data_IF_081193565930
#
_entry.id   IF_081193565930
#
_cell.length_a   1.000
_cell.length_b   1.000
_cell.length_c   1.000
_cell.angle_alpha   90.00
_cell.angle_beta   90.00
_cell.angle_gamma   90.00
#
_symmetry.space_group_name_H-M   'P 1'
#
loop_
_entity.id
_entity.type
_entity.pdbx_description
1 polymer ?
#
# COMPACT_ATOMS: atom_id res chain seq x y z
N UNK A 1 40.11 -15.53 -18.19
CA UNK A 1 40.28 -14.51 -17.64
C UNK A 1 38.58 -14.54 -16.42
N UNK A 2 39.31 -14.08 -15.26
CA UNK A 2 37.97 -14.52 -14.21
C UNK A 2 37.63 -13.44 -14.44
N UNK A 3 36.18 -12.92 -14.06
CA UNK A 3 35.46 -11.58 -13.72
C UNK A 3 35.93 -11.13 -12.46
N UNK A 4 36.49 -9.46 -12.74
CA UNK A 4 37.01 -8.85 -11.91
C UNK A 4 35.51 -8.92 -10.87
N UNK A 5 35.84 -8.70 -9.57
CA UNK A 5 35.03 -8.61 -8.18
C UNK A 5 34.72 -7.38 -8.19
N UNK A 6 33.55 -6.84 -8.86
CA UNK A 6 33.32 -5.59 -8.87
C UNK A 6 33.27 -5.06 -7.29
N UNK A 7 33.42 -3.85 -6.92
CA UNK A 7 33.37 -3.31 -5.58
C UNK A 7 32.36 -3.36 -4.09
N UNK A 8 32.61 -4.58 -3.83
CA UNK A 8 32.16 -5.35 -2.58
C UNK A 8 33.18 -4.78 -1.29
N UNK A 9 32.62 -4.18 -0.24
CA UNK A 9 33.39 -3.06 0.20
C UNK A 9 34.14 -4.00 1.55
N UNK A 10 35.04 -3.68 1.95
CA UNK A 10 35.58 -4.96 3.14
C UNK A 10 34.78 -5.61 3.63
N UNK A 11 34.23 -5.20 4.50
CA UNK A 11 32.87 -5.18 5.51
C UNK A 11 31.77 -6.29 4.76
N UNK A 12 31.55 -6.23 3.02
CA UNK A 12 30.53 -7.09 2.69
C UNK A 12 31.37 -8.76 2.63
N UNK A 13 32.93 -8.40 3.14
CA UNK A 13 32.64 -10.03 2.59
C UNK A 13 33.50 -10.88 3.86
N UNK A 14 33.35 -10.30 4.89
CA UNK A 14 33.33 -10.72 6.25
C UNK A 14 31.97 -11.49 6.64
N UNK A 15 31.84 -12.80 6.21
CA UNK A 15 31.05 -13.11 6.48
C UNK A 15 31.12 -14.69 7.76
N UNK A 16 30.32 -14.62 8.91
CA UNK A 16 30.51 -15.95 9.22
C UNK A 16 30.18 -17.19 8.58
N UNK A 17 30.30 -18.47 9.57
CA UNK A 17 30.16 -19.87 8.58
C UNK A 17 28.66 -20.02 8.61
N UNK A 18 28.28 -20.06 7.40
CA UNK A 18 26.65 -20.00 7.36
C UNK A 18 25.84 -19.12 7.19
N UNK A 19 26.21 -18.25 6.97
CA UNK A 19 25.67 -16.70 6.98
C UNK A 19 25.45 -16.25 5.61
N UNK A 20 24.57 -15.87 5.59
CA UNK A 20 23.69 -15.26 4.12
C UNK A 20 23.85 -13.69 4.05
N UNK A 21 24.09 -12.70 3.32
CA UNK A 21 23.84 -11.23 2.68
C UNK A 21 23.84 -11.12 1.46
N UNK A 22 22.68 -9.89 1.50
CA UNK A 22 21.40 -9.82 0.38
C UNK A 22 22.15 -8.86 0.00
N UNK A 23 22.79 -8.14 -1.32
CA UNK A 23 22.92 -7.06 -1.83
C UNK A 23 22.15 -6.60 -3.24
N UNK A 24 21.73 -5.61 -3.17
CA UNK A 24 21.54 -5.27 -4.68
C UNK A 24 22.64 -4.92 -5.61
N UNK A 25 21.99 -5.30 -6.45
CA UNK A 25 22.91 -5.86 -8.07
C UNK A 25 23.22 -3.57 -8.29
N UNK A 26 24.86 -3.31 -8.53
CA UNK A 26 25.14 -2.07 -8.89
C UNK A 26 23.74 -1.66 -10.11
N UNK A 27 24.04 -2.11 -10.62
CA UNK A 27 23.65 -2.07 -12.09
C UNK A 27 21.29 -1.80 -11.90
N UNK A 28 21.38 -2.51 -10.61
CA UNK A 28 19.82 -2.38 -10.37
C UNK A 28 19.16 -1.15 -9.52
N UNK A 29 20.68 -0.97 -8.66
CA UNK A 29 20.64 0.71 -8.30
C UNK A 29 20.21 1.95 -8.80
N UNK A 30 21.10 1.29 -10.28
CA UNK A 30 20.75 2.96 -11.38
C UNK A 30 19.97 2.91 -11.56
N UNK A 31 19.19 1.62 -11.97
CA UNK A 31 17.52 1.66 -12.52
C UNK A 31 16.92 2.81 -12.27
N UNK A 32 16.07 4.12 -13.19
CA UNK A 32 15.42 5.10 -12.77
C UNK A 32 13.92 4.42 -12.29
N UNK A 33 13.27 3.53 -12.37
CA UNK A 33 12.25 3.37 -11.59
C UNK A 33 12.48 2.61 -9.86
N UNK A 34 13.61 2.14 -10.03
CA UNK A 34 13.78 2.02 -8.64
C UNK A 34 14.68 3.17 -7.41
N UNK A 35 15.10 3.99 -8.88
CA UNK A 35 15.24 5.26 -7.29
C UNK A 35 14.00 6.05 -7.95
N UNK A 36 13.36 6.38 -8.19
CA UNK A 36 12.00 6.61 -8.34
C UNK A 36 11.51 5.92 -6.83
N UNK A 37 11.11 4.79 -6.82
CA UNK A 37 10.37 3.85 -5.74
C UNK A 37 11.14 4.42 -4.52
N UNK A 38 12.23 4.67 -4.46
CA UNK A 38 12.78 4.90 -3.23
C UNK A 38 12.65 6.10 -2.73
N UNK A 39 13.19 7.50 -3.49
CA UNK A 39 12.26 8.52 -3.59
C UNK A 39 10.60 8.47 -3.05
N UNK A 40 9.67 8.45 -3.91
CA UNK A 40 8.34 8.49 -3.77
C UNK A 40 7.59 8.10 -1.89
N UNK A 41 8.93 6.50 -1.82
CA UNK A 41 9.02 6.04 -0.29
C UNK A 41 9.53 7.17 0.60
N UNK A 42 10.61 7.70 0.20
CA UNK A 42 11.26 8.55 1.56
C UNK A 42 10.41 9.64 1.40
N UNK A 43 10.08 10.46 0.90
CA UNK A 43 9.08 10.99 0.54
C UNK A 43 8.10 11.31 1.02
N UNK A 44 7.09 10.40 0.94
CA UNK A 44 6.46 9.74 1.65
C UNK A 44 6.28 9.64 3.37
N UNK A 45 7.70 9.41 3.60
CA UNK A 45 7.72 9.00 5.55
C UNK A 45 8.18 10.47 5.91
N UNK A 46 8.95 11.34 5.48
CA UNK A 46 8.90 12.63 5.65
C UNK A 46 7.80 13.62 5.85
N UNK A 47 6.90 13.17 5.21
CA UNK A 47 5.60 14.14 4.72
C UNK A 47 4.49 13.36 6.03
N UNK A 48 4.66 12.37 6.33
CA UNK A 48 3.94 11.44 7.61
C UNK A 48 4.54 12.52 8.83
N UNK A 49 5.66 12.14 8.84
CA UNK A 49 6.64 12.65 10.18
C UNK A 49 7.14 14.06 10.13
N UNK A 50 6.85 15.08 9.43
CA UNK A 50 7.58 16.58 9.42
C UNK A 50 6.55 17.15 10.66
N UNK A 51 5.71 16.78 11.50
CA UNK A 51 5.11 17.56 12.59
C UNK A 51 5.96 17.00 13.78
N UNK A 52 6.63 15.71 13.93
CA UNK A 52 7.35 15.51 14.65
C UNK A 52 8.57 15.36 14.58
N UNK A 53 9.23 16.46 13.61
CA UNK A 53 10.18 16.77 13.48
C UNK A 53 11.66 15.68 12.80
N UNK A 54 11.24 14.49 12.27
CA UNK A 54 12.20 13.17 11.70
C UNK A 54 12.10 13.49 10.26
N UNK A 55 13.31 13.38 10.29
CA UNK A 55 14.21 13.64 8.70
C UNK A 55 14.47 12.28 8.04
N UNK A 56 14.05 11.53 6.88
CA UNK A 56 14.51 10.30 6.67
C UNK A 56 15.47 10.87 5.20
N UNK A 57 17.07 10.23 5.15
CA UNK A 57 17.77 10.44 4.30
C UNK A 57 17.86 9.27 3.53
N UNK A 58 18.29 8.45 4.46
CA UNK A 58 18.63 7.00 3.89
C UNK A 58 17.50 5.90 4.19
N UNK A 59 17.05 5.44 3.60
CA UNK A 59 15.77 4.22 4.22
C UNK A 59 17.06 3.16 5.25
N UNK A 60 18.03 2.75 4.81
CA UNK A 60 19.09 1.42 5.20
C UNK A 60 19.54 2.15 6.61
N UNK A 61 19.73 3.68 6.54
CA UNK A 61 20.47 4.20 7.41
C UNK A 61 19.94 4.08 8.57
N UNK A 62 18.71 4.85 8.60
CA UNK A 62 17.15 5.62 9.55
C UNK A 62 16.25 4.66 9.77
N UNK A 63 16.34 3.72 9.28
CA UNK A 63 14.80 2.56 9.31
C UNK A 63 15.61 1.28 10.24
N UNK A 64 16.77 0.74 10.36
CA UNK A 64 17.32 -0.29 10.66
C UNK A 64 17.07 -0.37 12.32
N UNK A 65 17.06 0.45 13.08
CA UNK A 65 17.18 0.32 14.42
C UNK A 65 15.44 0.80 14.98
N UNK A 66 14.69 0.66 13.84
CA UNK A 66 13.18 0.84 14.51
C UNK A 66 12.96 1.63 15.04
N UNK A 67 13.16 3.16 14.71
CA UNK A 67 12.52 4.36 15.42
C UNK A 67 11.80 4.83 14.62
N UNK A 68 12.00 5.28 13.35
CA UNK A 68 11.02 5.89 12.40
C UNK A 68 10.33 4.80 12.06
N UNK A 69 10.14 3.64 12.13
CA UNK A 69 8.97 2.76 11.48
C UNK A 69 8.49 2.42 12.77
N UNK A 70 8.99 2.77 14.11
CA UNK A 70 7.54 3.07 15.45
C UNK A 70 7.19 4.16 15.14
N UNK A 71 7.82 5.18 14.86
CA UNK A 71 6.62 6.43 14.75
C UNK A 71 5.99 6.79 13.55
N UNK A 72 6.44 6.22 12.33
CA UNK A 72 5.23 5.93 10.96
C UNK A 72 4.10 5.39 11.39
N UNK A 73 4.36 4.38 12.12
CA UNK A 73 3.42 3.17 12.47
C UNK A 73 2.32 3.45 13.59
N UNK A 74 2.49 4.48 14.51
CA UNK A 74 1.96 5.14 15.21
C UNK A 74 1.19 6.02 14.73
N UNK A 75 1.67 6.71 13.61
CA UNK A 75 0.73 8.12 13.18
C UNK A 75 -0.42 7.60 12.34
N UNK A 76 0.27 6.52 11.63
CA UNK A 76 -0.46 5.72 10.67
C UNK A 76 -1.41 4.83 11.29
N UNK A 77 -1.62 4.03 12.11
CA UNK A 77 -2.44 3.41 12.76
C UNK A 77 -3.11 4.24 14.18
N UNK A 78 -2.63 6.12 14.13
CA UNK A 78 -2.82 6.58 15.32
C UNK A 78 -3.22 5.81 16.58
N UNK A 79 -2.27 4.98 17.36
CA UNK A 79 -2.06 4.36 18.59
C UNK A 79 -0.66 4.15 18.67
N UNK A 80 -0.46 4.27 20.13
CA UNK A 80 1.19 4.37 20.55
C UNK A 80 1.37 2.81 21.24
N UNK A 81 2.82 2.48 20.28
CA UNK A 81 3.63 1.15 20.32
C UNK A 81 4.45 1.28 22.05
N UNK A 82 3.98 0.01 22.71
CA UNK A 82 4.81 0.07 23.86
C UNK A 82 6.13 -0.57 23.60
N UNK A 83 7.02 0.31 23.04
CA UNK A 83 8.76 0.57 23.14
C UNK A 83 9.20 1.50 23.90
N UNK A 84 10.14 0.94 24.11
CA UNK A 84 11.24 2.27 24.61
C UNK A 84 11.52 3.55 23.69
N UNK A 85 11.42 4.73 24.19
CA UNK A 85 11.48 5.85 23.52
C UNK A 85 13.14 6.20 22.29
N UNK A 86 13.73 5.49 23.02
CA UNK A 86 15.37 5.47 22.45
C UNK A 86 15.81 4.27 22.91
N UNK A 87 16.52 3.53 21.85
CA UNK A 87 17.52 2.18 22.16
C UNK A 87 18.97 2.14 21.58
N UNK A 88 19.69 2.38 22.49
CA UNK A 88 21.20 2.26 21.86
C UNK A 88 22.28 0.90 21.93
N UNK A 89 21.32 -0.02 22.54
CA UNK A 89 21.82 -1.68 22.44
C UNK A 89 21.56 -2.00 21.49
N UNK A 90 22.19 -3.01 20.40
CA UNK A 90 22.08 -4.03 19.36
C UNK A 90 20.28 -4.63 19.87
N UNK A 91 20.76 -5.21 20.92
CA UNK A 91 19.67 -6.19 21.68
C UNK A 91 18.38 -5.34 22.02
N UNK A 92 18.18 -4.15 22.15
CA UNK A 92 17.79 -3.36 22.60
C UNK A 92 16.44 -2.27 20.98
N UNK A 93 17.76 -2.58 20.08
CA UNK A 93 16.77 -1.89 18.41
C UNK A 93 16.17 -3.68 18.09
N UNK A 94 16.61 -4.56 18.14
CA UNK A 94 15.41 -5.87 17.31
C UNK A 94 14.71 -6.07 18.55
N UNK A 95 14.86 -6.03 19.74
CA UNK A 95 13.39 -6.04 20.38
C UNK A 95 12.40 -5.09 19.74
N UNK A 96 13.07 -3.48 19.87
CA UNK A 96 11.67 -2.69 19.33
C UNK A 96 11.35 -2.94 18.29
N UNK A 97 12.14 -3.52 16.96
CA UNK A 97 11.90 -3.97 15.69
C UNK A 97 10.74 -4.90 15.52
N UNK A 98 11.14 -6.01 16.76
CA UNK A 98 10.19 -7.27 16.83
C UNK A 98 8.80 -6.66 17.20
N UNK A 99 8.49 -5.60 18.46
CA UNK A 99 7.32 -5.05 18.89
C UNK A 99 6.47 -4.59 17.31
N UNK A 100 7.21 -3.71 16.67
CA UNK A 100 6.86 -2.51 15.68
C UNK A 100 6.10 -3.56 14.51
N UNK A 101 7.15 -4.91 14.30
CA UNK A 101 7.20 -6.23 13.00
C UNK A 101 5.81 -6.72 13.51
N UNK A 102 5.59 -7.08 14.97
CA UNK A 102 4.30 -7.63 15.43
C UNK A 102 2.94 -7.38 15.48
N UNK A 103 3.45 -5.51 15.41
CA UNK A 103 2.43 -4.68 14.96
C UNK A 103 2.11 -4.29 13.86
N UNK A 104 2.98 -4.70 12.84
CA UNK A 104 2.70 -4.61 11.42
C UNK A 104 2.25 -5.97 11.00
N UNK A 105 2.34 -6.90 11.64
CA UNK A 105 1.87 -8.33 11.07
C UNK A 105 0.22 -8.24 11.18
N UNK A 106 0.11 -7.91 12.65
CA UNK A 106 -1.36 -7.78 13.02
C UNK A 106 -2.26 -6.98 12.58
N UNK A 107 -1.75 -5.86 12.10
CA UNK A 107 -2.46 -4.39 10.77
C UNK A 107 -2.65 -5.35 9.85
N UNK A 108 -1.35 -5.94 9.31
CA UNK A 108 -1.34 -6.72 7.54
C UNK A 108 -2.52 -7.67 7.37
N UNK A 109 -2.49 -8.35 8.75
CA UNK A 109 -3.31 -9.77 8.41
C UNK A 109 -3.10 -10.45 7.37
N UNK A 110 -1.81 -10.68 7.30
CA UNK A 110 -1.14 -11.34 5.92
C UNK A 110 -1.74 -13.24 6.15
N UNK A 111 -2.84 -13.11 5.10
CA UNK A 111 -3.98 -14.35 5.10
C UNK A 111 -2.76 -14.90 3.81
N UNK A 112 -1.49 -16.16 4.08
CA UNK A 112 -0.78 -17.20 3.14
C UNK A 112 0.27 -16.58 2.53
N UNK A 113 0.31 -14.87 2.12
CA UNK A 113 1.39 -14.42 1.40
C UNK A 113 3.08 -14.65 2.47
N UNK A 114 4.00 -14.72 1.56
CA UNK A 114 5.73 -15.06 2.63
C UNK A 114 5.90 -13.42 2.87
N UNK A 115 6.25 -13.11 4.16
CA UNK A 115 6.73 -11.80 4.83
C UNK A 115 8.33 -11.75 3.76
N UNK A 116 8.61 -10.74 3.28
CA UNK A 116 9.30 -10.34 2.97
C UNK A 116 10.64 -9.98 3.29
N UNK A 117 10.68 -9.62 4.92
CA UNK A 117 11.32 -9.12 6.13
C UNK A 117 11.42 -9.76 7.41
N UNK A 118 12.24 -9.57 7.92
CA UNK A 118 12.29 -9.81 9.70
C UNK A 118 12.74 -9.26 10.56
N UNK A 119 13.33 -8.79 11.75
CA UNK A 119 13.90 -7.79 12.28
C UNK A 119 15.89 -7.97 11.52
N UNK A 120 15.98 -9.45 12.10
CA UNK A 120 17.63 -9.53 11.52
C UNK A 120 17.70 -8.68 10.04
N UNK A 121 16.63 -8.84 9.13
CA UNK A 121 16.80 -8.48 7.76
C UNK A 121 16.56 -6.97 7.66
N UNK A 122 16.32 -6.36 8.56
CA UNK A 122 15.80 -4.71 8.86
C UNK A 122 16.85 -4.26 9.73
N UNK A 123 17.02 -5.02 10.82
CA UNK A 123 18.61 -4.71 11.41
C UNK A 123 19.83 -4.54 10.70
N UNK A 124 19.96 -5.85 10.26
CA UNK A 124 20.68 -5.83 9.21
C UNK A 124 20.94 -4.51 7.85
N UNK A 125 20.09 -3.53 7.58
CA UNK A 125 19.86 -2.92 6.68
C UNK A 125 20.02 -3.35 5.08
N UNK A 126 18.71 -4.49 5.30
CA UNK A 126 18.85 -5.14 4.02
C UNK A 126 17.80 -4.46 3.10
N UNK A 127 17.88 -3.11 2.47
CA UNK A 127 17.19 -2.18 1.55
C UNK A 127 15.94 -3.52 0.81
N UNK A 128 15.90 -4.75 0.45
CA UNK A 128 15.01 -4.96 -0.32
C UNK A 128 13.73 -5.28 0.84
N UNK A 129 14.24 -6.28 1.95
CA UNK A 129 13.24 -5.98 3.04
C UNK A 129 12.42 -4.89 3.47
N UNK A 130 13.42 -3.38 3.51
CA UNK A 130 13.45 -2.43 3.94
C UNK A 130 11.89 -1.79 3.19
N UNK A 131 12.09 -2.07 1.68
CA UNK A 131 11.09 -1.77 0.69
C UNK A 131 10.25 -2.03 0.42
N UNK A 132 9.90 -3.74 0.93
CA UNK A 132 8.92 -4.61 0.83
C UNK A 132 8.22 -3.94 1.50
N UNK A 133 8.38 -4.14 3.00
CA UNK A 133 7.92 -3.66 4.28
C UNK A 133 7.32 -2.15 4.36
N UNK A 134 7.54 -1.18 3.69
CA UNK A 134 7.49 0.06 3.21
C UNK A 134 6.03 0.35 2.23
N UNK A 135 6.29 -0.60 1.04
CA UNK A 135 5.39 -0.77 0.36
C UNK A 135 4.05 -1.00 0.80
N UNK A 136 4.37 -2.40 1.06
CA UNK A 136 2.98 -2.64 1.97
C UNK A 136 2.46 -2.09 3.22
N UNK A 137 3.02 -1.41 3.47
CA UNK A 137 2.12 -0.14 4.84
C UNK A 137 2.05 1.04 3.97
N UNK A 138 2.64 1.44 3.09
CA UNK A 138 1.97 2.21 1.75
C UNK A 138 0.81 2.34 1.32
N UNK A 139 0.70 0.70 0.92
CA UNK A 139 -0.32 -0.23 -0.05
C UNK A 139 -1.93 -0.13 1.11
N UNK A 140 -1.85 -0.40 2.38
CA UNK A 140 -2.57 -0.68 3.47
C UNK A 140 -3.29 0.57 3.88
N UNK A 141 -2.31 1.13 4.20
CA UNK A 141 -3.08 2.45 4.64
C UNK A 141 -3.18 3.61 3.85
N UNK A 142 -3.45 3.59 1.88
CA UNK A 142 -3.77 3.76 1.04
C UNK A 142 -3.04 5.69 0.97
N UNK A 143 -1.66 5.38 1.51
CA UNK A 143 -1.06 6.21 1.42
C UNK A 143 -1.21 7.42 -0.02
N UNK A 144 -0.82 8.57 -0.06
CA UNK A 144 -1.67 9.38 -1.12
C UNK A 144 -0.47 9.94 -2.19
N UNK A 145 0.47 8.43 -2.45
CA UNK A 145 1.21 8.81 -3.31
C UNK A 145 1.19 7.59 -4.64
N UNK A 146 2.09 7.49 -5.48
CA UNK A 146 1.88 6.79 -6.57
C UNK A 146 3.13 6.29 -7.07
N UNK A 147 3.16 4.82 -6.98
CA UNK A 147 4.37 3.74 -6.87
C UNK A 147 4.32 3.64 -7.83
N UNK A 148 5.62 3.61 -8.56
CA UNK A 148 6.05 2.99 -9.74
C UNK A 148 5.56 1.54 -10.08
N UNK A 149 5.25 1.29 -10.79
CA UNK A 149 4.52 -0.17 -10.76
C UNK A 149 5.77 -1.09 -12.12
N UNK A 150 5.61 -2.54 -11.64
CA UNK A 150 6.96 -3.69 -12.17
C UNK A 150 8.15 -2.96 -11.65
N UNK A 151 8.47 -2.73 -10.77
CA UNK A 151 10.23 -2.31 -10.53
C UNK A 151 10.81 -3.64 -10.05
N UNK A 152 11.70 -4.01 -10.30
CA UNK A 152 12.00 -5.55 -10.11
C UNK A 152 13.38 -5.26 -10.07
N UNK A 153 14.28 -5.71 -8.88
CA UNK A 153 16.12 -5.80 -8.88
C UNK A 153 16.63 -7.17 -8.94
N UNK A 154 17.60 -6.92 -9.80
CA UNK A 154 19.02 -8.59 -9.05
C UNK A 154 19.13 -8.00 -7.87
N UNK A 155 19.45 -8.89 -7.50
CA UNK A 155 19.75 -8.99 -5.79
C UNK A 155 21.06 -10.41 -5.89
N UNK A 156 22.15 -10.15 -5.23
CA UNK A 156 23.50 -10.87 -5.43
C UNK A 156 23.27 -11.33 -3.33
N UNK A 157 22.74 -13.07 -3.36
CA UNK A 157 22.90 -13.42 -2.06
C UNK A 157 24.16 -13.94 -1.91
N UNK A 158 25.31 -13.39 -1.18
CA UNK A 158 26.27 -14.16 -1.00
C UNK A 158 26.12 -14.84 0.31
N UNK A 159 26.84 -16.07 0.22
CA UNK A 159 27.06 -17.24 1.20
C UNK A 159 28.09 -17.70 1.57
N UNK A 160 28.57 -17.76 2.54
CA UNK A 160 30.01 -18.60 3.47
C UNK A 160 29.40 -20.07 3.07
N UNK A 161 29.79 -20.88 2.90
CA UNK A 161 30.00 -22.33 3.05
C UNK A 161 31.29 -23.47 2.79
N UNK A 162 31.81 -23.79 4.01
CA UNK A 162 33.05 -24.38 4.27
C UNK A 162 34.30 -23.48 3.71
N UNK A 163 33.93 -22.55 4.53
CA UNK A 163 35.10 -21.41 3.88
C UNK A 163 34.94 -20.33 2.81
N UNK A 164 34.31 -21.28 1.78
CA UNK A 164 34.23 -20.29 0.89
C UNK A 164 32.83 -19.72 0.30
N UNK A 165 32.97 -18.47 -0.50
CA UNK A 165 31.98 -17.52 -0.86
C UNK A 165 31.42 -17.86 -1.91
N UNK A 166 29.91 -18.39 -1.90
CA UNK A 166 29.13 -19.08 -3.10
C UNK A 166 28.27 -17.73 -3.07
N UNK A 167 28.37 -17.36 -4.30
CA UNK A 167 27.49 -16.24 -4.55
C UNK A 167 26.27 -16.71 -5.76
N UNK A 168 24.80 -16.01 -6.02
CA UNK A 168 23.83 -16.80 -6.73
C UNK A 168 23.09 -15.16 -6.48
N UNK A 169 22.64 -15.23 -8.26
CA UNK A 169 21.61 -13.77 -8.50
C UNK A 169 20.52 -14.28 -8.16
N UNK A 170 19.22 -13.68 -7.40
CA UNK A 170 18.27 -13.71 -7.44
C UNK A 170 17.76 -12.45 -7.85
N UNK A 171 16.54 -12.73 -8.58
CA UNK A 171 14.84 -11.69 -9.23
C UNK A 171 14.41 -11.58 -8.63
N UNK A 172 14.29 -10.05 -7.88
CA UNK A 172 13.24 -9.62 -7.08
C UNK A 172 12.17 -8.93 -7.70
N UNK A 173 11.30 -9.09 -7.60
CA UNK A 173 9.58 -8.33 -7.48
C UNK A 173 9.29 -7.30 -6.32
N UNK A 174 10.00 -5.85 -6.29
CA UNK A 174 9.59 -5.07 -5.45
C UNK A 174 7.94 -4.27 -5.46
N UNK A 175 7.54 -4.27 -6.90
CA UNK A 175 6.27 -3.86 -7.22
C UNK A 175 5.50 -4.62 -8.64
N UNK A 176 4.51 -4.68 -8.33
CA UNK A 176 3.78 -5.08 -9.43
C UNK A 176 2.51 -4.20 -9.97
N UNK A 177 1.17 -4.27 -10.62
CA UNK A 177 0.04 -3.50 -10.75
C UNK A 177 -0.15 -2.90 -9.32
N UNK A 178 -0.69 -1.67 -9.43
CA UNK A 178 -1.22 -1.20 -8.48
C UNK A 178 -2.89 -1.79 -7.83
N UNK A 179 -3.29 -2.88 -9.01
CA UNK A 179 -4.35 -3.32 -8.34
C UNK A 179 -4.50 -5.29 -8.05
N UNK A 180 -3.15 -5.55 -7.92
CA UNK A 180 -2.44 -6.77 -7.80
C UNK A 180 -1.74 -6.80 -6.44
N UNK A 181 -1.36 -5.36 -6.10
CA UNK A 181 -0.64 -4.53 -4.74
C UNK A 181 -1.82 -4.44 -3.55
N UNK A 182 -3.31 -3.95 -4.28
CA UNK A 182 -4.34 -3.90 -3.64
C UNK A 182 -4.73 -4.72 -3.15
N UNK A 183 -5.34 -5.85 -4.62
CA UNK A 183 -5.63 -7.56 -3.82
C UNK A 183 -5.12 -8.19 -2.74
N UNK A 184 -3.97 -7.85 -2.50
CA UNK A 184 -3.63 -8.69 -1.15
C UNK A 184 -4.15 -8.01 0.08
N UNK A 185 -4.48 -6.99 0.42
CA UNK A 185 -4.91 -6.47 1.93
C UNK A 185 -6.61 -6.70 1.97
N UNK A 186 -6.99 -6.95 0.79
CA UNK A 186 -8.29 -7.28 1.14
C UNK A 186 -9.13 -8.11 -0.06
N UNK A 187 -8.71 -9.45 -0.23
CA UNK A 187 -9.67 -10.40 -0.76
C UNK A 187 -11.21 -9.96 0.10
N UNK A 188 -12.11 -8.80 -0.64
CA UNK A 188 -13.24 -9.24 0.28
C UNK A 188 -14.40 -9.35 -1.23
N UNK A 189 -15.15 -10.38 0.06
CA UNK A 189 -16.71 -10.87 -1.16
C UNK A 189 -17.00 -9.88 -2.53
N UNK A 190 -16.24 -8.65 -2.88
CA UNK A 190 -16.55 -8.56 -4.08
C UNK A 190 -15.17 -8.65 -5.16
N UNK A 191 -14.29 -9.41 -4.37
CA UNK A 191 -13.19 -10.12 -5.09
C UNK A 191 -13.57 -10.97 -5.81
N UNK A 192 -14.35 -12.14 -5.15
CA UNK A 192 -15.18 -13.16 -5.60
C UNK A 192 -16.28 -13.28 -6.19
N UNK A 193 -16.95 -12.05 -5.87
CA UNK A 193 -17.62 -11.65 -7.19
C UNK A 193 -17.33 -11.58 -8.16
N UNK A 194 -15.95 -10.59 -8.31
CA UNK A 194 -15.31 -10.45 -9.72
C UNK A 194 -14.82 -11.93 -10.31
N UNK A 195 -14.38 -12.86 -9.72
CA UNK A 195 -13.79 -13.71 -10.15
C UNK A 195 -14.95 -14.94 -10.84
N UNK A 196 -16.19 -14.70 -10.56
CA UNK A 196 -17.47 -15.67 -10.41
C UNK A 196 -18.32 -14.94 -11.45
N UNK A 197 -18.38 -13.96 -11.45
CA UNK A 197 -19.56 -12.82 -12.31
C UNK A 197 -19.72 -11.63 -13.16
N UNK A 198 -18.35 -11.78 -13.57
CA UNK A 198 -18.10 -10.75 -14.50
C UNK A 198 -19.02 -10.20 -15.12
N UNK A 199 -19.91 -10.95 -15.62
CA UNK A 199 -21.08 -10.81 -16.86
C UNK A 199 -21.73 -9.99 -15.91
N UNK A 200 -22.27 -9.51 -14.38
CA UNK A 200 -22.97 -8.73 -13.54
C UNK A 200 -22.31 -7.13 -13.26
N UNK A 201 -20.67 -7.27 -14.28
CA UNK A 201 -20.49 -5.82 -13.47
C UNK A 201 -20.51 -4.85 -14.59
N UNK A 202 -21.13 -5.29 -15.86
CA UNK A 202 -21.38 -4.37 -16.73
C UNK A 202 -22.17 -3.25 -16.73
N UNK A 203 -23.46 -3.87 -15.60
CA UNK A 203 -24.88 -2.64 -14.60
C UNK A 203 -23.86 -2.12 -14.23
N UNK A 204 -22.93 -2.55 -13.37
CA UNK A 204 -21.99 -1.10 -11.92
C UNK A 204 -21.16 -0.08 -13.00
N UNK A 205 -21.22 -0.20 -14.07
CA UNK A 205 -20.38 1.19 -14.92
C UNK A 205 -21.32 1.84 -15.32
N UNK A 206 -23.12 1.68 -15.55
CA UNK A 206 -23.97 2.40 -15.58
C UNK A 206 -23.20 4.04 -14.80
N UNK A 207 -23.73 3.46 -13.56
CA UNK A 207 -23.52 4.55 -12.36
C UNK A 207 -22.21 5.34 -12.63
N UNK A 208 -21.23 5.36 -12.97
CA UNK A 208 -20.23 6.41 -13.10
C UNK A 208 -20.52 7.46 -13.40
N UNK A 209 -21.18 8.28 -14.32
CA UNK A 209 -21.92 9.13 -14.81
C UNK A 209 -22.69 10.09 -13.50
N UNK A 210 -22.98 9.14 -12.17
CA UNK A 210 -23.71 9.75 -11.37
C UNK A 210 -25.39 10.09 -11.40
N UNK A 211 -26.11 9.84 -12.94
CA UNK A 211 -27.06 10.15 -13.28
C UNK A 211 -28.24 8.95 -12.11
N UNK A 212 -27.60 7.76 -12.54
CA UNK A 212 -28.58 6.77 -12.21
C UNK A 212 -28.37 6.37 -10.24
N UNK A 213 -27.60 7.36 -9.99
CA UNK A 213 -26.91 7.03 -8.18
C UNK A 213 -27.89 8.54 -7.89
N UNK A 214 -28.62 9.61 -8.22
CA UNK A 214 -29.15 10.46 -8.10
C UNK A 214 -31.03 9.98 -8.38
N UNK A 215 -30.84 8.97 -9.49
CA UNK A 215 -31.87 8.93 -9.71
C UNK A 215 -32.74 7.85 -8.72
N UNK A 216 -31.74 7.25 -8.37
CA UNK A 216 -32.00 5.74 -7.42
C UNK A 216 -32.58 6.44 -6.47
N UNK A 217 -31.51 7.13 -5.55
CA UNK A 217 -32.04 8.40 -4.25
C UNK A 217 -33.41 8.67 -4.18
N UNK A 218 -33.76 9.10 -5.56
CA UNK A 218 -35.38 9.87 -5.52
C UNK A 218 -35.93 8.37 -5.35
N UNK A 219 -36.14 7.42 -6.01
CA UNK A 219 -36.29 6.14 -6.01
C UNK A 219 -36.55 5.42 -4.56
N UNK A 220 -35.66 5.79 -3.74
CA UNK A 220 -35.50 5.00 -2.78
C UNK A 220 -36.01 5.89 -1.70
N UNK A 221 -35.94 7.20 -1.52
CA UNK A 221 -36.51 7.76 -0.54
C UNK A 221 -37.69 8.91 -0.57
N UNK A 222 -38.73 8.42 -1.97
CA UNK A 222 -40.10 8.62 -2.28
C UNK A 222 -40.30 10.27 -2.61
N UNK A 223 -39.11 10.54 -3.65
CA UNK A 223 -39.18 12.18 -4.09
C UNK A 223 -38.58 12.24 -5.01
N UNK A 224 -39.01 13.73 -5.94
CA UNK A 224 -38.00 13.88 -7.05
C UNK A 224 -37.48 14.84 -6.79
N UNK A 225 -35.99 14.50 -7.67
CA UNK A 225 -35.11 15.64 -7.55
C UNK A 225 -34.76 16.68 -8.80
N UNK A 226 -34.87 17.59 -8.56
CA UNK A 226 -34.67 18.56 -9.80
C UNK A 226 -34.09 18.46 -10.75
N UNK A 227 -34.33 18.58 -12.03
CA UNK A 227 -32.92 18.43 -13.08
C UNK A 227 -32.13 19.37 -12.90
N UNK A 228 -32.65 20.63 -12.58
CA UNK A 228 -31.75 21.95 -11.97
C UNK A 228 -30.45 21.65 -10.81
N UNK A 229 -30.31 20.51 -10.49
CA UNK A 229 -29.85 20.31 -9.39
C UNK A 229 -28.14 18.90 -10.14
N UNK A 230 -28.76 18.14 -10.95
CA UNK A 230 -27.75 17.43 -11.71
C UNK A 230 -27.97 17.70 -13.00
N UNK A 231 -26.77 17.12 -13.86
CA UNK A 231 -26.58 16.81 -15.12
C UNK A 231 -27.29 15.54 -15.66
N UNK A 232 -28.00 15.40 -16.36
CA UNK A 232 -28.69 14.53 -16.75
C UNK A 232 -28.45 13.86 -18.32
N UNK A 233 -27.32 14.75 -18.63
CA UNK A 233 -26.28 14.13 -19.70
C UNK A 233 -25.12 14.62 -19.58
N UNK A 234 -24.31 14.13 -18.36
CA UNK A 234 -22.87 14.73 -18.48
C UNK A 234 -22.11 14.54 -19.33
N UNK A 235 -21.53 15.16 -20.11
CA UNK A 235 -20.31 15.34 -21.05
C UNK A 235 -18.61 15.34 -20.36
N UNK A 236 -18.81 15.99 -19.16
CA UNK A 236 -17.47 16.53 -18.56
C UNK A 236 -17.23 15.82 -17.45
N UNK A 237 -15.85 15.01 -17.33
CA UNK A 237 -15.66 14.62 -16.13
C UNK A 237 -15.92 15.28 -14.76
N UNK A 238 -15.97 16.91 -14.74
CA UNK A 238 -16.23 17.40 -13.49
C UNK A 238 -17.99 17.31 -13.87
N UNK A 239 -18.99 17.30 -14.50
CA UNK A 239 -20.58 17.28 -14.06
C UNK A 239 -20.26 15.53 -13.43
N UNK A 240 -19.64 14.95 -14.27
CA UNK A 240 -19.69 13.52 -13.21
C UNK A 240 -19.95 13.53 -12.14
N UNK A 241 -18.84 13.91 -11.90
CA UNK A 241 -17.73 13.92 -10.15
C UNK A 241 -19.09 15.05 -9.48
N UNK A 242 -19.72 15.72 -10.13
CA UNK A 242 -20.75 16.63 -9.47
C UNK A 242 -22.18 15.94 -8.84
N UNK A 243 -22.34 15.39 -9.79
CA UNK A 243 -23.27 14.21 -9.60
C UNK A 243 -23.41 12.90 -9.03
N UNK A 244 -22.08 12.65 -8.89
CA UNK A 244 -21.66 11.59 -7.87
C UNK A 244 -21.50 12.22 -6.67
N UNK A 245 -21.02 13.32 -6.35
CA UNK A 245 -20.90 14.31 -5.34
C UNK A 245 -22.40 14.53 -4.45
N UNK A 246 -23.17 14.98 -5.73
CA UNK A 246 -24.59 15.17 -5.16
C UNK A 246 -25.21 13.99 -4.88
N UNK A 247 -25.37 12.92 -5.31
CA UNK A 247 -25.92 12.09 -4.82
C UNK A 247 -25.46 11.22 -3.37
N UNK A 248 -24.62 11.31 -3.30
CA UNK A 248 -23.36 10.83 -1.95
C UNK A 248 -24.20 12.33 -0.56
N UNK A 249 -24.74 13.21 -1.23
CA UNK A 249 -25.06 14.37 0.06
C UNK A 249 -26.87 13.93 0.07
N UNK A 250 -27.61 13.58 -1.12
CA UNK A 250 -28.58 12.84 -1.16
C UNK A 250 -28.56 11.42 -0.04
N UNK A 251 -27.60 10.81 0.03
CA UNK A 251 -27.32 9.35 0.22
C UNK A 251 -27.00 10.06 2.42
N UNK A 252 -26.71 11.08 2.41
CA UNK A 252 -26.28 11.67 4.03
C UNK A 252 -27.95 11.78 4.62
N UNK A 253 -28.61 12.66 3.86
CA UNK A 253 -29.86 13.69 4.18
C UNK A 253 -30.56 12.26 4.16
N UNK A 254 -30.59 10.97 3.53
CA UNK A 254 -31.37 9.56 3.50
C UNK A 254 -31.24 8.90 4.71
N UNK A 255 -30.41 9.50 5.66
CA UNK A 255 -29.91 9.02 6.86
C UNK A 255 -29.08 7.90 6.57
N UNK A 256 -28.37 7.51 5.81
CA UNK A 256 -26.90 6.70 5.31
C UNK A 256 -25.80 7.37 5.91
N UNK A 257 -24.91 6.58 6.54
CA UNK A 257 -23.82 7.19 6.43
C UNK A 257 -22.64 7.48 5.73
N UNK A 258 -21.88 8.71 5.29
CA UNK A 258 -21.20 9.06 4.48
C UNK A 258 -20.44 8.10 3.60
N UNK A 259 -20.59 7.95 2.11
CA UNK A 259 -19.92 6.85 1.48
C UNK A 259 -18.19 6.95 1.86
N UNK A 260 -17.55 6.21 2.12
CA UNK A 260 -15.77 6.43 1.89
C UNK A 260 -15.38 6.37 0.48
N UNK A 261 -16.03 6.20 -0.42
CA UNK A 261 -15.39 6.09 -1.64
C UNK A 261 -15.59 7.76 -1.98
N UNK A 262 -14.37 8.08 -2.88
CA UNK A 262 -14.31 9.38 -2.91
C UNK A 262 -15.55 9.36 -4.98
N UNK A 263 -15.80 10.64 -5.03
CA UNK A 263 -16.94 10.87 -5.86
C UNK A 263 -15.60 10.13 -7.16
N UNK A 264 -14.52 10.88 -7.67
CA UNK A 264 -13.60 10.62 -8.51
C UNK A 264 -13.70 9.03 -8.79
N UNK A 265 -13.46 8.32 -7.78
CA UNK A 265 -13.26 6.82 -7.62
C UNK A 265 -14.20 5.98 -8.52
N UNK A 266 -15.83 6.44 -8.31
CA UNK A 266 -16.63 5.45 -8.57
C UNK A 266 -16.58 6.81 -10.31
N UNK A 267 -16.41 7.62 -10.46
CA UNK A 267 -16.56 8.45 -12.04
C UNK A 267 -15.19 7.73 -12.82
N UNK A 268 -14.25 7.38 -12.45
CA UNK A 268 -12.87 7.02 -13.24
C UNK A 268 -13.32 5.44 -12.90
N UNK A 269 -14.67 4.81 -12.39
CA UNK A 269 -14.95 3.21 -13.03
C UNK A 269 -14.22 2.33 -11.90
N UNK A 270 -13.83 2.77 -10.90
CA UNK A 270 -13.92 2.09 -10.03
C UNK A 270 -14.45 1.19 -9.73
N UNK A 271 -14.69 0.02 -9.81
CA UNK A 271 -16.24 -1.30 -9.48
C UNK A 271 -15.94 -1.30 -7.86
N UNK A 272 -14.69 -1.26 -7.13
CA UNK A 272 -14.89 -1.81 -5.52
C UNK A 272 -15.62 -0.66 -4.84
N UNK A 273 -15.34 0.45 -5.68
CA UNK A 273 -15.92 2.09 -4.55
C UNK A 273 -17.04 1.89 -5.21
N UNK A 274 -18.04 1.76 -6.29
CA UNK A 274 -18.91 1.94 -6.80
C UNK A 274 -19.51 0.50 -6.34
N UNK A 275 -19.30 -0.46 -5.89
CA UNK A 275 -20.30 -1.54 -5.25
C UNK A 275 -20.14 -1.32 -3.71
N UNK A 276 -19.42 -0.88 -3.34
CA UNK A 276 -19.38 -0.78 -1.72
C UNK A 276 -20.83 0.25 -1.32
N UNK A 277 -20.58 1.63 -2.24
CA UNK A 277 -22.04 2.67 -2.49
C UNK A 277 -22.77 1.54 -2.47
N UNK A 278 -23.24 1.41 -3.49
CA UNK A 278 -24.52 0.33 -3.95
C UNK A 278 -24.73 -0.90 -2.99
N UNK A 279 -23.84 -1.56 -2.35
CA UNK A 279 -24.44 -2.43 -1.21
C UNK A 279 -24.60 -1.71 -0.18
N UNK A 280 -24.17 -0.59 0.30
CA UNK A 280 -24.70 0.44 1.42
C UNK A 280 -26.21 1.16 1.52
N UNK A 281 -26.57 1.19 0.30
CA UNK A 281 -27.80 1.39 -0.56
C UNK A 281 -28.63 0.22 -0.19
N UNK A 282 -28.16 -1.09 -0.48
CA UNK A 282 -28.96 -2.37 -0.42
C UNK A 282 -28.61 -2.57 0.96
N UNK A 283 -27.86 -2.33 1.52
CA UNK A 283 -28.29 -2.97 3.24
C UNK A 283 -29.17 -2.02 3.75
N UNK A 284 -29.25 -0.92 3.72
CA UNK A 284 -30.19 -0.16 4.16
C UNK A 284 -31.55 -0.18 3.61
N UNK A 285 -31.97 -0.55 2.62
CA UNK A 285 -33.16 -0.33 1.87
C UNK A 285 -34.49 -2.03 1.67
N UNK A 286 -32.95 -3.09 1.98
CA UNK A 286 -33.24 -4.65 1.67
C UNK A 286 -34.09 -4.99 2.40
N UNK A 287 -34.68 -4.15 2.90
CA UNK A 287 -36.36 -4.66 3.95
C UNK A 287 -37.29 -4.01 4.45
N UNK A 288 -37.04 -2.26 3.62
CA UNK A 288 -37.89 -1.44 2.78
C UNK A 288 -39.14 -2.73 1.74
N UNK A 289 -40.34 -2.52 2.69
CA UNK A 289 -41.56 -2.89 1.91
C UNK A 289 -42.16 -2.08 1.05
#
# INVERSE_FOLDING_TARGET
MSPALADVHPEDTQLEENEERTMIDPTSKEDPKFKELVKVLLDWINDVLVEERIIVKQLEEDLYDGQVLQKLLEKLAGCKLNVAEVTQSEIGQKQKLQTVLEAVHDLLRPRGWVLRWSVDSIHGKNLVAILHLLVSLAMHFRAPIRLPEHVTVQVVVVRKREGLLHSSHISEELTTTTEMMMGRFERDAFDTLFDHAPDKLSVVKKFADGVYLVLLMGLLEDYFVPLHNFYLTPESFDQKVHNVSFAFELMLDGGLKKPKARPEDVVNLDLKSTLRVLYNLFTKYKNVE
#
